data_IF_317100464707
#
_entry.id   IF_317100464707
#
_cell.length_a   1.000
_cell.length_b   1.000
_cell.length_c   1.000
_cell.angle_alpha   90.00
_cell.angle_beta   90.00
_cell.angle_gamma   90.00
#
_symmetry.space_group_name_H-M   'P 1'
#
loop_
_entity.id
_entity.type
_entity.pdbx_description
1 polymer ?
#
# COMPACT_ATOMS: atom_id res chain seq x y z
N UNK A 1 -22.67 -0.47 -3.35
CA UNK A 1 -21.23 -1.75 -3.48
C UNK A 1 -20.32 -1.85 -2.21
N UNK A 2 -20.25 -3.32 -1.79
CA UNK A 2 -19.13 -3.40 -0.51
C UNK A 2 -18.22 -3.81 -0.96
N UNK A 3 -17.62 -2.64 -0.71
CA UNK A 3 -16.17 -2.44 -0.28
C UNK A 3 -15.26 -2.98 0.60
N UNK A 4 -14.18 -3.58 0.69
CA UNK A 4 -13.10 -3.44 2.00
C UNK A 4 -12.26 -2.66 1.31
N UNK A 5 -11.72 -1.71 2.42
CA UNK A 5 -10.14 -1.25 1.96
C UNK A 5 -9.11 -1.68 3.56
N UNK A 6 -8.03 -2.49 3.05
CA UNK A 6 -7.56 -3.14 3.77
C UNK A 6 -5.96 -2.57 3.76
N UNK A 7 -5.60 -2.70 5.01
CA UNK A 7 -3.99 -1.90 4.95
C UNK A 7 -3.39 -2.86 6.36
N UNK A 8 -2.12 -3.59 6.08
CA UNK A 8 -1.07 -3.72 7.41
C UNK A 8 -0.07 -3.15 7.68
N UNK A 9 0.06 -2.84 9.24
CA UNK A 9 0.93 -1.99 10.18
C UNK A 9 1.53 -2.70 10.72
N UNK A 10 2.67 -2.24 11.38
CA UNK A 10 3.46 -2.56 11.89
C UNK A 10 4.49 -1.72 13.15
N UNK A 11 4.24 -1.82 14.35
CA UNK A 11 4.74 -0.95 15.03
C UNK A 11 4.06 0.84 15.00
N UNK A 12 5.01 2.39 14.39
CA UNK A 12 4.29 3.41 14.11
C UNK A 12 3.26 3.24 12.84
N UNK A 13 3.77 2.69 11.76
CA UNK A 13 2.69 2.87 10.43
C UNK A 13 1.42 2.90 11.14
N UNK A 14 0.92 2.87 12.19
CA UNK A 14 -0.95 2.62 12.53
C UNK A 14 -0.55 4.34 12.66
N UNK A 15 -0.02 5.48 12.44
CA UNK A 15 0.14 6.58 12.15
C UNK A 15 0.10 7.14 10.89
N UNK A 16 0.50 6.10 9.64
CA UNK A 16 -0.08 6.22 8.57
C UNK A 16 -0.93 6.01 8.30
N UNK A 17 -1.47 4.81 8.92
CA UNK A 17 -3.09 4.00 8.82
C UNK A 17 -3.75 4.81 8.99
N UNK A 18 -3.67 5.59 10.24
CA UNK A 18 -4.81 6.73 10.59
C UNK A 18 -5.01 8.27 9.62
N UNK A 19 -3.44 8.31 9.03
CA UNK A 19 -4.08 9.53 8.02
C UNK A 19 -5.00 9.16 6.88
N UNK A 20 -4.34 7.70 6.28
CA UNK A 20 -4.91 7.20 4.79
C UNK A 20 -5.97 7.21 5.27
N UNK A 21 -6.95 6.44 6.16
CA UNK A 21 -8.55 6.36 6.89
C UNK A 21 -9.41 7.48 6.67
N UNK A 22 -8.25 9.07 6.95
CA UNK A 22 -8.76 10.17 6.88
C UNK A 22 -8.61 10.40 5.19
N UNK A 23 -7.85 10.78 4.83
CA UNK A 23 -7.77 10.70 3.36
C UNK A 23 -9.19 10.05 2.39
N UNK A 24 -9.21 8.53 3.11
CA UNK A 24 -10.39 7.85 1.96
C UNK A 24 -11.92 7.84 2.46
N UNK A 25 -11.76 8.33 3.65
CA UNK A 25 -13.21 9.23 4.08
C UNK A 25 -13.18 9.97 3.43
N UNK A 26 -12.52 11.28 3.61
CA UNK A 26 -12.78 12.70 3.29
C UNK A 26 -13.08 12.42 1.16
N UNK A 27 -12.35 11.53 0.74
CA UNK A 27 -13.16 11.30 -0.83
C UNK A 27 -14.05 10.68 -0.93
N UNK A 28 -15.04 9.98 0.18
CA UNK A 28 -16.35 9.44 0.25
C UNK A 28 -16.21 7.85 0.35
N UNK A 29 -14.76 7.63 0.59
CA UNK A 29 -15.24 6.19 1.30
C UNK A 29 -15.51 5.65 2.25
N UNK A 30 -16.97 4.54 1.90
CA UNK A 30 -17.98 4.06 2.99
C UNK A 30 -17.82 2.50 2.59
N UNK A 31 -17.97 2.29 3.48
CA UNK A 31 -17.49 0.55 3.77
C UNK A 31 -16.92 0.13 4.62
N UNK A 32 -15.99 -0.98 4.79
CA UNK A 32 -15.29 -2.40 5.89
C UNK A 32 -13.65 -1.61 5.86
N UNK A 33 -13.38 -1.15 6.57
CA UNK A 33 -11.58 -0.37 6.93
C UNK A 33 -11.11 -1.84 7.47
N UNK A 34 -10.42 -1.89 7.00
CA UNK A 34 -9.56 -3.71 8.37
C UNK A 34 -8.58 -3.16 8.11
N UNK A 35 -7.76 -2.92 9.37
CA UNK A 35 -6.29 -2.78 9.53
C UNK A 35 -5.65 -4.42 10.59
N UNK A 36 -4.92 -4.39 10.01
CA UNK A 36 -4.58 -5.91 10.12
C UNK A 36 -3.15 -4.87 10.80
N UNK A 37 -2.66 -6.03 11.96
CA UNK A 37 -1.48 -5.45 12.62
C UNK A 37 -1.39 -6.92 13.94
N UNK A 38 0.33 -6.59 14.56
CA UNK A 38 1.01 -7.60 15.44
C UNK A 38 1.00 -7.22 16.66
N UNK A 39 0.82 -5.83 17.07
CA UNK A 39 0.31 -5.20 18.31
C UNK A 39 -0.21 -6.03 19.23
N UNK A 40 0.27 -5.86 20.32
CA UNK A 40 -0.71 -6.46 21.81
C UNK A 40 -1.68 -5.55 22.25
N UNK A 41 -1.73 -4.08 21.74
CA UNK A 41 -2.72 -2.87 22.22
C UNK A 41 -3.33 -1.90 20.61
N UNK A 42 -4.09 -1.85 20.45
CA UNK A 42 -4.82 -0.60 19.83
C UNK A 42 -4.35 0.58 20.10
N UNK A 43 -4.04 1.20 19.01
CA UNK A 43 -3.43 2.56 18.57
C UNK A 43 -4.46 3.83 19.93
N UNK A 44 -3.54 4.53 20.61
CA UNK A 44 -4.15 5.58 21.29
C UNK A 44 -5.14 6.62 20.67
N UNK A 45 -5.30 6.82 19.93
CA UNK A 45 -6.25 7.41 18.44
C UNK A 45 -7.56 6.77 18.04
N UNK A 46 -7.66 5.28 18.32
CA UNK A 46 -8.79 4.48 18.58
C UNK A 46 -9.96 4.95 19.19
N UNK A 47 -9.36 5.94 20.65
CA UNK A 47 -9.99 6.82 21.36
C UNK A 47 -11.06 7.60 21.11
N UNK A 48 -10.77 8.34 19.81
CA UNK A 48 -11.70 9.16 18.68
C UNK A 48 -13.02 8.65 18.59
N UNK A 49 -12.65 7.30 18.20
CA UNK A 49 -13.66 6.28 17.72
C UNK A 49 -15.05 6.20 18.54
N UNK A 50 -16.02 5.78 17.48
CA UNK A 50 -17.17 5.46 18.27
C UNK A 50 -17.22 4.09 18.13
N UNK A 51 -16.60 3.30 19.45
CA UNK A 51 -16.75 1.41 19.66
C UNK A 51 -17.79 0.80 19.24
N UNK A 52 -18.25 0.00 18.44
CA UNK A 52 -19.35 -0.87 18.31
C UNK A 52 -19.49 -1.88 18.53
N UNK A 53 -18.10 -2.98 18.89
CA UNK A 53 -18.01 -4.18 19.46
C UNK A 53 -16.05 -4.36 20.02
N UNK A 54 -15.76 -4.90 20.59
CA UNK A 54 -14.35 -5.22 20.71
C UNK A 54 -13.21 -5.30 19.52
N UNK A 55 -12.51 -4.25 19.10
CA UNK A 55 -11.80 -4.36 17.70
C UNK A 55 -12.58 -3.88 16.53
N UNK A 56 -13.93 -3.32 16.68
CA UNK A 56 -14.80 -2.57 15.71
C UNK A 56 -14.92 -1.03 16.17
N UNK A 57 -14.80 -0.12 15.49
CA UNK A 57 -15.54 0.81 15.70
C UNK A 57 -16.11 1.70 14.26
N UNK A 58 -17.10 2.89 14.16
CA UNK A 58 -17.53 3.32 13.17
C UNK A 58 -17.33 4.57 13.34
N UNK A 59 -17.02 5.53 12.10
CA UNK A 59 -16.25 6.53 11.37
C UNK A 59 -17.31 7.24 10.16
N UNK A 60 -17.75 7.89 10.81
CA UNK A 60 -18.38 8.73 9.34
C UNK A 60 -19.04 8.45 8.32
N UNK A 61 -19.47 6.85 8.53
CA UNK A 61 -20.37 5.87 7.77
C UNK A 61 -19.46 4.76 6.86
N UNK A 62 -18.01 4.75 7.80
CA UNK A 62 -17.15 3.34 7.34
C UNK A 62 -17.13 2.72 8.63
N UNK A 63 -17.46 0.98 8.64
CA UNK A 63 -16.59 0.07 10.08
C UNK A 63 -15.38 0.40 9.62
N UNK A 64 -14.40 0.12 10.73
CA UNK A 64 -12.70 0.35 11.11
C UNK A 64 -12.81 -1.21 11.93
N UNK A 65 -12.28 -2.14 11.51
CA UNK A 65 -11.51 -3.46 12.18
C UNK A 65 -10.64 -3.68 12.23
N UNK A 66 -9.86 -4.38 13.61
CA UNK A 66 -9.02 -4.09 14.13
C UNK A 66 -8.57 -5.87 13.89
N UNK A 67 -7.88 -6.17 13.35
CA UNK A 67 -7.48 -7.46 13.22
C UNK A 67 -5.70 -7.73 13.53
N UNK A 68 -5.79 -9.31 14.51
CA UNK A 68 -4.70 -9.60 14.84
C UNK A 68 -3.91 -10.28 13.62
N UNK A 69 -2.84 -9.95 13.37
CA UNK A 69 -1.95 -10.83 12.01
C UNK A 69 -1.05 -11.37 12.44
N UNK A 70 -0.90 -12.73 13.46
CA UNK A 70 0.34 -13.05 13.70
C UNK A 70 1.06 -13.53 12.38
N UNK A 71 2.18 -13.14 12.37
CA UNK A 71 2.92 -13.45 10.92
C UNK A 71 4.32 -14.11 10.93
N UNK A 72 4.34 -15.22 10.54
CA UNK A 72 5.76 -15.07 10.28
C UNK A 72 6.35 -14.64 9.04
N UNK A 73 6.06 -13.75 8.36
CA UNK A 73 6.48 -13.16 6.99
C UNK A 73 6.29 -11.46 7.64
N UNK A 74 7.38 -10.88 6.85
CA UNK A 74 7.04 -9.42 6.81
C UNK A 74 5.87 -8.98 6.38
N UNK A 75 5.35 -8.42 6.48
CA UNK A 75 3.36 -7.92 6.33
C UNK A 75 3.36 -7.53 4.77
N UNK A 76 4.71 -7.34 3.89
CA UNK A 76 4.60 -7.43 2.36
C UNK A 76 3.70 -8.51 2.05
N UNK A 77 4.67 -9.62 2.64
CA UNK A 77 4.30 -10.76 2.03
C UNK A 77 2.82 -11.51 2.36
N UNK A 78 2.70 -10.72 3.24
CA UNK A 78 0.92 -10.94 3.76
C UNK A 78 -0.15 -10.65 3.20
N UNK A 79 0.34 -9.63 2.39
CA UNK A 79 -1.30 -9.12 1.37
C UNK A 79 -1.91 -10.14 1.08
N UNK A 80 -1.94 -10.73 -0.06
CA UNK A 80 -2.23 -11.59 -1.13
C UNK A 80 -3.17 -12.56 -0.36
N UNK A 81 -3.00 -13.26 1.17
CA UNK A 81 -3.32 -13.79 2.06
C UNK A 81 -4.32 -13.20 2.65
N UNK A 82 -3.97 -11.98 3.20
CA UNK A 82 -5.02 -11.04 4.10
C UNK A 82 -5.95 -10.90 3.24
N UNK A 83 -5.80 -10.26 2.01
CA UNK A 83 -6.82 -10.48 0.95
C UNK A 83 -7.94 -11.54 0.61
N UNK A 84 -7.72 -12.33 0.55
CA UNK A 84 -7.99 -13.36 0.17
C UNK A 84 -8.97 -13.92 1.40
N UNK A 85 -8.25 -14.08 2.64
CA UNK A 85 -9.23 -14.72 3.89
C UNK A 85 -10.21 -13.16 4.26
N UNK A 86 -10.08 -11.73 3.67
CA UNK A 86 -11.18 -10.72 3.80
C UNK A 86 -12.21 -11.09 2.72
N UNK A 87 -11.84 -11.49 1.72
CA UNK A 87 -12.88 -12.00 0.50
C UNK A 87 -13.93 -13.07 0.93
N UNK A 88 -13.18 -14.23 1.75
CA UNK A 88 -14.00 -15.51 2.60
C UNK A 88 -14.67 -15.03 3.61
N UNK A 89 -14.13 -14.19 4.55
CA UNK A 89 -14.83 -13.60 5.85
C UNK A 89 -16.40 -12.73 5.16
N UNK A 90 -15.99 -12.08 4.57
CA UNK A 90 -16.60 -11.14 3.94
C UNK A 90 -17.49 -11.63 2.57
N UNK A 91 -18.34 -12.75 2.59
CA UNK A 91 -19.00 -13.03 0.81
C UNK A 91 -19.58 -11.87 0.53
N UNK A 92 -20.13 -10.72 1.25
CA UNK A 92 -20.80 -9.68 0.36
C UNK A 92 -19.95 -8.33 -0.29
N UNK A 93 -19.07 -8.75 0.17
CA UNK A 93 -17.67 -7.93 -0.35
C UNK A 93 -17.60 -8.26 -1.45
N UNK A 94 -17.56 -7.03 -2.59
CA UNK A 94 -17.60 -6.94 -4.04
C UNK A 94 -16.15 -6.28 -4.98
N UNK A 95 -15.64 -5.72 -3.69
CA UNK A 95 -14.36 -5.30 -4.03
C UNK A 95 -13.30 -5.17 -2.69
N UNK A 96 -12.43 -5.53 -3.16
CA UNK A 96 -11.18 -5.06 -1.80
C UNK A 96 -10.08 -4.49 -2.67
N UNK A 97 -9.46 -3.50 -1.83
CA UNK A 97 -8.67 -2.44 -1.98
C UNK A 97 -7.48 -2.87 -0.76
N UNK A 98 -6.25 -3.15 -1.00
CA UNK A 98 -5.21 -3.48 -0.59
C UNK A 98 -3.91 -1.55 -0.71
N UNK A 99 -3.63 -1.26 0.21
CA UNK A 99 -3.18 0.51 0.46
C UNK A 99 -2.03 0.11 1.36
N UNK A 100 -0.89 0.32 1.27
CA UNK A 100 0.17 0.39 2.49
C UNK A 100 -0.16 1.75 3.05
N UNK A 101 -0.23 1.59 4.60
CA UNK A 101 -0.24 2.26 5.48
C UNK A 101 0.05 4.11 5.21
N UNK A 102 1.10 4.65 4.78
CA UNK A 102 1.98 5.07 3.92
C UNK A 102 1.55 6.03 2.74
N UNK A 103 0.28 5.68 2.22
CA UNK A 103 -0.27 6.08 0.72
C UNK A 103 -1.68 6.60 1.43
N UNK A 104 -1.95 7.92 0.45
CA UNK A 104 -3.01 8.78 0.71
C UNK A 104 -4.16 8.69 -0.82
N UNK A 105 -5.27 9.23 -0.38
CA UNK A 105 -5.88 8.80 -1.26
C UNK A 105 -6.61 10.71 -1.69
N UNK A 106 -6.37 11.08 -2.63
CA UNK A 106 -6.41 12.44 -3.39
C UNK A 106 -7.37 12.50 -4.24
N UNK A 107 -7.98 11.59 -5.08
CA UNK A 107 -9.34 11.60 -5.44
C UNK A 107 -10.78 10.81 -5.30
N UNK A 108 -12.07 11.45 -5.47
CA UNK A 108 -12.64 11.19 -4.96
C UNK A 108 -12.99 9.42 -5.11
N UNK A 109 -13.91 8.86 -4.02
CA UNK A 109 -13.86 7.45 -3.92
C UNK A 109 -14.59 6.63 -5.03
N UNK A 110 -15.37 7.50 -5.57
CA UNK A 110 -16.09 6.78 -6.78
C UNK A 110 -15.28 6.22 -7.95
N UNK A 111 -14.08 7.08 -8.47
CA UNK A 111 -13.37 6.89 -9.52
C UNK A 111 -12.18 5.48 -8.61
N UNK A 112 -11.97 5.01 -7.74
CA UNK A 112 -11.11 4.10 -7.39
C UNK A 112 -12.29 2.88 -7.68
N UNK A 113 -13.34 2.77 -7.03
CA UNK A 113 -14.24 1.72 -7.56
C UNK A 113 -14.92 1.36 -8.76
N UNK A 114 -14.82 2.31 -9.81
CA UNK A 114 -14.81 2.48 -11.02
C UNK A 114 -13.56 1.70 -11.88
N UNK A 115 -11.94 2.48 -11.19
CA UNK A 115 -11.12 1.61 -11.63
C UNK A 115 -10.94 0.54 -11.57
N UNK A 116 -11.05 0.05 -10.23
CA UNK A 116 -11.08 -1.50 -9.51
C UNK A 116 -12.18 -2.26 -10.60
N UNK A 117 -13.41 -2.12 -10.96
CA UNK A 117 -14.27 -2.51 -11.86
C UNK A 117 -13.86 -2.79 -13.02
N UNK A 118 -12.69 -2.35 -13.55
CA UNK A 118 -11.90 -3.03 -14.87
C UNK A 118 -10.76 -3.76 -14.77
N UNK A 119 -10.71 -4.34 -13.55
CA UNK A 119 -9.80 -5.48 -13.95
C UNK A 119 -8.97 -5.42 -11.99
N UNK A 120 -7.47 -6.30 -12.06
CA UNK A 120 -6.75 -5.91 -10.91
C UNK A 120 -6.07 -4.79 -11.26
N UNK A 121 -6.20 -3.52 -10.50
CA UNK A 121 -6.29 -2.10 -10.52
C UNK A 121 -4.71 -2.49 -9.91
N UNK A 122 -3.80 -1.53 -9.95
CA UNK A 122 -2.39 -1.04 -9.53
C UNK A 122 -1.87 -0.05 -9.84
N UNK A 123 -0.90 0.59 -9.81
CA UNK A 123 -0.13 1.43 -10.36
C UNK A 123 1.39 1.18 -10.82
N UNK A 124 2.44 1.70 -11.35
CA UNK A 124 3.27 0.94 -11.99
C UNK A 124 4.46 1.62 -10.72
N UNK A 125 5.73 1.04 -10.84
CA UNK A 125 6.57 1.26 -9.88
C UNK A 125 7.01 2.57 -10.14
N UNK A 126 7.95 3.52 -9.44
CA UNK A 126 9.06 4.68 -9.82
C UNK A 126 10.10 4.46 -10.68
N UNK A 127 10.85 2.91 -10.10
CA UNK A 127 11.91 2.95 -10.58
C UNK A 127 12.08 2.11 -11.53
N UNK A 128 11.22 1.59 -11.60
CA UNK A 128 11.62 0.55 -12.80
C UNK A 128 9.59 0.12 -13.41
N UNK A 129 9.16 1.43 -13.83
CA UNK A 129 8.02 1.27 -14.34
C UNK A 129 8.04 0.11 -15.79
N UNK A 130 8.72 0.19 -16.58
CA UNK A 130 8.95 -0.89 -17.57
C UNK A 130 9.95 -1.70 -17.45
N UNK A 131 9.77 -3.48 -17.48
CA UNK A 131 10.94 -4.20 -17.81
C UNK A 131 10.63 -5.36 -18.79
N UNK A 132 11.63 -5.06 -19.57
CA UNK A 132 11.75 -5.66 -21.03
C UNK A 132 11.58 -7.27 -20.94
N UNK A 133 10.78 -7.81 -21.93
CA UNK A 133 10.07 -9.30 -22.22
C UNK A 133 11.51 -10.31 -21.61
N UNK A 134 12.70 -10.21 -22.40
CA UNK A 134 13.97 -10.78 -21.71
C UNK A 134 14.59 -10.40 -20.73
N UNK A 135 14.02 -9.49 -19.72
CA UNK A 135 14.34 -9.04 -18.85
C UNK A 135 15.20 -10.34 -17.67
N UNK A 136 16.16 -10.51 -16.81
CA UNK A 136 16.52 -11.22 -16.34
C UNK A 136 15.70 -11.97 -15.09
N UNK A 137 14.92 -11.04 -14.31
CA UNK A 137 14.58 -10.94 -13.31
C UNK A 137 12.68 -11.82 -13.65
N UNK A 138 12.57 -11.20 -15.11
CA UNK A 138 11.47 -12.43 -15.34
C UNK A 138 11.29 -13.29 -15.91
N UNK A 139 12.87 -14.07 -16.35
CA UNK A 139 13.15 -15.40 -16.89
C UNK A 139 13.31 -16.10 -15.13
N UNK A 140 13.68 -15.33 -14.24
CA UNK A 140 13.72 -16.25 -12.82
C UNK A 140 12.15 -16.48 -12.28
N UNK A 141 11.41 -15.42 -12.22
CA UNK A 141 9.77 -15.54 -12.37
C UNK A 141 9.53 -16.51 -13.00
N UNK A 142 9.75 -16.81 -13.98
CA UNK A 142 9.10 -17.71 -15.05
C UNK A 142 9.57 -19.04 -14.41
N UNK A 143 10.97 -19.40 -13.72
CA UNK A 143 11.23 -20.78 -13.45
C UNK A 143 10.45 -20.99 -12.28
N UNK A 144 10.21 -19.59 -11.28
CA UNK A 144 9.71 -19.55 -9.96
C UNK A 144 7.86 -20.48 -10.33
N UNK A 145 7.15 -19.42 -11.29
CA UNK A 145 5.97 -19.77 -11.75
C UNK A 145 5.58 -21.22 -12.06
N UNK A 146 6.58 -21.98 -12.55
CA UNK A 146 7.00 -23.22 -13.13
C UNK A 146 6.78 -24.36 -12.23
N UNK A 147 7.86 -23.65 -11.25
CA UNK A 147 7.89 -24.96 -9.82
C UNK A 147 6.63 -24.93 -8.95
N UNK A 148 6.17 -23.44 -9.01
CA UNK A 148 4.93 -23.29 -8.29
C UNK A 148 3.45 -23.93 -8.93
N UNK A 149 3.79 -24.76 -10.21
CA UNK A 149 2.91 -25.41 -10.74
C UNK A 149 1.91 -24.97 -12.21
N UNK A 150 2.49 -23.51 -12.10
CA UNK A 150 1.61 -22.55 -12.86
C UNK A 150 2.37 -22.62 -14.39
N UNK A 151 1.64 -21.72 -15.49
CA UNK A 151 2.21 -21.96 -16.94
C UNK A 151 2.34 -19.84 -16.76
N UNK A 152 3.56 -19.85 -17.86
CA UNK A 152 3.87 -18.51 -17.53
C UNK A 152 2.67 -18.18 -18.92
N UNK A 153 1.41 -17.23 -18.41
CA UNK A 153 0.50 -16.80 -20.03
C UNK A 153 0.59 -15.51 -20.24
N UNK A 154 1.36 -14.81 -19.70
CA UNK A 154 2.31 -13.59 -20.62
C UNK A 154 3.74 -12.83 -19.53
N UNK A 155 3.94 -11.67 -20.59
CA UNK A 155 5.15 -11.02 -20.55
C UNK A 155 4.80 -9.63 -20.06
N UNK A 156 3.68 -9.02 -19.49
CA UNK A 156 3.70 -7.86 -19.36
C UNK A 156 4.47 -6.79 -19.31
N UNK A 157 4.73 -5.75 -20.38
CA UNK A 157 6.11 -4.91 -20.68
C UNK A 157 6.15 -4.05 -19.01
N UNK A 158 5.47 -4.25 -18.37
CA UNK A 158 4.95 -3.45 -17.29
C UNK A 158 5.54 -4.01 -15.74
N UNK A 159 5.99 -3.17 -14.65
CA UNK A 159 5.98 -3.42 -13.31
C UNK A 159 5.30 -2.73 -12.01
N UNK A 160 4.43 -3.46 -11.75
CA UNK A 160 3.45 -3.04 -10.74
C UNK A 160 4.43 -2.43 -9.43
N UNK A 161 3.93 -1.49 -8.62
CA UNK A 161 3.96 -0.97 -6.98
C UNK A 161 3.06 -1.70 -6.38
N UNK A 162 3.54 -2.46 -5.48
CA UNK A 162 2.67 -3.36 -4.77
C UNK A 162 2.00 -2.62 -3.25
N UNK A 163 2.07 -1.36 -3.47
CA UNK A 163 1.27 -0.31 -2.48
C UNK A 163 0.13 -0.23 -2.48
N UNK A 164 -0.20 -0.30 -4.05
CA UNK A 164 -1.96 0.29 -4.07
C UNK A 164 -2.12 -1.23 -4.65
N UNK A 165 -3.42 -2.45 -4.58
CA UNK A 165 -3.77 -2.78 -5.30
C UNK A 165 -5.43 -3.62 -5.41
N UNK A 166 -6.10 -3.16 -5.79
CA UNK A 166 -7.18 -3.39 -5.92
C UNK A 166 -8.00 -4.27 -6.86
N UNK A 167 -9.04 -5.42 -6.84
CA UNK A 167 -9.68 -5.85 -7.54
C UNK A 167 -11.18 -6.33 -7.10
N UNK A 168 -11.72 -7.13 -8.18
CA UNK A 168 -13.39 -7.11 -7.67
C UNK A 168 -12.93 -8.89 -7.87
N UNK A 169 -14.04 -9.16 -6.96
CA UNK A 169 -14.24 -10.69 -6.35
C UNK A 169 -14.16 -11.46 -6.96
N UNK A 170 -14.98 -11.17 -8.72
CA UNK A 170 -14.32 -11.82 -10.19
C UNK A 170 -13.56 -12.01 -10.28
N UNK A 171 -12.31 -11.54 -9.91
CA UNK A 171 -10.74 -11.54 -10.43
C UNK A 171 -9.78 -11.97 -8.93
N UNK A 172 -10.31 -12.91 -7.73
CA UNK A 172 -9.69 -13.49 -6.93
C UNK A 172 -8.95 -14.37 -7.08
N UNK A 173 -8.87 -15.34 -8.39
CA UNK A 173 -8.08 -16.12 -8.52
C UNK A 173 -6.44 -15.60 -8.99
N UNK A 174 -6.50 -14.24 -8.89
CA UNK A 174 -5.28 -13.56 -9.03
C UNK A 174 -4.61 -13.60 -7.38
N UNK A 175 -5.12 -13.22 -6.66
CA UNK A 175 -4.68 -13.56 -4.85
C UNK A 175 -4.47 -15.14 -4.41
N UNK A 176 -5.16 -15.86 -5.05
CA UNK A 176 -4.67 -17.45 -5.49
C UNK A 176 -3.14 -17.89 -5.85
N UNK A 177 -2.93 -17.12 -7.32
CA UNK A 177 -1.72 -16.86 -8.07
C UNK A 177 -0.66 -16.30 -6.99
N UNK A 178 -0.60 -15.45 -6.54
CA UNK A 178 0.49 -14.44 -5.73
C UNK A 178 0.52 -15.44 -4.23
N UNK A 179 -0.30 -15.85 -3.69
CA UNK A 179 -0.06 -16.65 -2.83
C UNK A 179 0.62 -18.01 -3.29
N UNK A 180 0.65 -18.68 -4.11
CA UNK A 180 1.04 -19.52 -4.36
C UNK A 180 2.50 -19.59 -5.04
N UNK A 181 3.19 -18.49 -5.34
CA UNK A 181 4.17 -18.01 -6.09
C UNK A 181 4.86 -17.65 -4.65
N UNK A 182 4.29 -17.16 -3.74
CA UNK A 182 4.86 -16.90 -2.45
C UNK A 182 5.41 -17.99 -1.19
N UNK A 183 4.31 -18.89 -1.57
CA UNK A 183 4.64 -20.27 -1.03
C UNK A 183 5.80 -20.70 -1.57
N UNK A 184 5.83 -21.42 -3.15
CA UNK A 184 6.70 -21.11 -3.58
C UNK A 184 8.37 -20.96 -3.75
N UNK A 185 8.34 -19.21 -3.53
CA UNK A 185 9.92 -19.06 -3.09
C UNK A 185 10.12 -19.08 -1.50
N UNK A 186 9.37 -19.60 -0.92
CA UNK A 186 9.42 -20.11 0.83
C UNK A 186 10.07 -21.07 0.50
N UNK A 187 9.30 -22.26 -0.23
CA UNK A 187 10.04 -23.78 -0.06
C UNK A 187 10.81 -24.02 -1.12
N UNK A 188 11.52 -23.06 -1.76
CA UNK A 188 12.72 -23.11 -2.37
C UNK A 188 13.80 -21.69 -1.48
N UNK A 189 13.66 -21.48 -0.27
CA UNK A 189 14.59 -20.73 0.70
C UNK A 189 14.68 -19.10 0.64
N UNK A 190 14.08 -18.92 -0.17
CA UNK A 190 13.55 -17.45 -0.12
C UNK A 190 13.06 -16.86 1.07
N UNK A 191 13.85 -15.88 1.35
CA UNK A 191 13.21 -14.84 3.04
C UNK A 191 12.22 -13.86 2.10
N UNK A 192 11.06 -13.82 3.30
CA UNK A 192 9.72 -13.51 3.07
C UNK A 192 9.99 -12.64 4.82
N UNK A 193 10.81 -12.88 5.89
CA UNK A 193 10.65 -12.63 6.65
C UNK A 193 11.00 -10.71 6.89
N UNK A 194 11.66 -10.56 5.80
CA UNK A 194 11.97 -9.21 5.35
C UNK A 194 12.44 -9.01 4.29
N UNK A 195 12.49 -7.67 3.59
CA UNK A 195 12.78 -6.87 2.43
C UNK A 195 14.54 -7.00 2.28
N UNK A 196 14.74 -7.34 0.95
CA UNK A 196 16.40 -7.27 0.71
C UNK A 196 16.45 -6.39 -0.45
N UNK A 197 16.08 -5.24 -0.07
CA UNK A 197 16.31 -4.06 -1.55
C UNK A 197 17.47 -3.19 -1.20
N UNK A 198 18.35 -3.89 -0.57
CA UNK A 198 19.66 -3.46 -1.20
C UNK A 198 19.98 -5.04 -1.89
N UNK A 199 19.81 -5.85 -2.17
CA UNK A 199 20.18 -6.85 -3.13
C UNK A 199 19.12 -6.79 -4.03
N UNK A 200 19.01 -5.67 -5.05
CA UNK A 200 17.66 -5.53 -6.09
C UNK A 200 18.74 -6.10 -7.32
N UNK A 201 19.89 -6.66 -7.24
CA UNK A 201 20.43 -7.32 -8.51
C UNK A 201 19.64 -8.61 -8.55
N UNK A 202 18.73 -9.11 -7.46
CA UNK A 202 18.32 -10.49 -7.24
C UNK A 202 16.76 -10.25 -7.76
N UNK A 203 16.22 -11.51 -8.60
CA UNK A 203 15.29 -11.26 -8.89
C UNK A 203 13.82 -11.13 -8.20
N UNK A 204 13.44 -11.44 -6.42
CA UNK A 204 13.44 -11.27 -5.86
C UNK A 204 13.62 -10.27 -4.67
N UNK A 205 13.45 -9.03 -4.41
CA UNK A 205 13.70 -8.55 -2.74
C UNK A 205 12.54 -7.89 -1.83
N UNK A 206 11.65 -8.50 -2.66
CA UNK A 206 10.10 -8.13 -1.97
C UNK A 206 8.69 -8.47 -2.57
N UNK A 207 7.66 -8.35 -1.67
CA UNK A 207 6.33 -8.84 -2.23
C UNK A 207 5.93 -8.53 -3.49
N UNK A 208 6.74 -7.21 -4.10
CA UNK A 208 6.08 -6.70 -5.31
C UNK A 208 6.69 -7.20 -6.36
N UNK A 209 8.35 -7.87 -6.16
CA UNK A 209 8.79 -9.30 -7.05
C UNK A 209 7.32 -10.10 -7.24
N UNK A 210 6.65 -10.68 -6.65
CA UNK A 210 5.99 -11.86 -6.47
C UNK A 210 4.97 -11.37 -7.14
N UNK A 211 4.40 -10.31 -6.70
CA UNK A 211 2.68 -9.97 -7.67
C UNK A 211 3.89 -9.46 -9.02
N UNK A 212 4.27 -8.87 -9.38
CA UNK A 212 4.77 -9.05 -10.92
C UNK A 212 5.11 -9.96 -11.49
N UNK A 213 5.59 -11.26 -11.00
CA UNK A 213 5.78 -12.45 -11.23
C UNK A 213 4.54 -13.30 -11.19
N UNK A 214 3.42 -13.11 -10.72
CA UNK A 214 1.69 -13.26 -10.24
C UNK A 214 0.81 -13.02 -11.49
N UNK A 215 1.19 -11.74 -12.08
CA UNK A 215 0.63 -10.98 -12.88
C UNK A 215 1.53 -11.81 -14.39
N UNK A 216 2.22 -12.10 -14.60
CA UNK A 216 2.90 -13.11 -15.84
C UNK A 216 1.96 -14.24 -16.00
N UNK A 217 1.91 -14.94 -14.72
CA UNK A 217 0.36 -16.50 -14.41
C UNK A 217 -0.72 -16.25 -14.39
N UNK A 218 -1.00 -15.32 -14.46
CA UNK A 218 -2.65 -14.96 -14.29
C UNK A 218 -3.41 -14.31 -15.35
N UNK A 219 -4.57 -15.10 -15.96
CA UNK A 219 -5.01 -14.62 -17.35
C UNK A 219 -5.87 -13.20 -16.99
N UNK A 220 -6.22 -13.01 -16.31
CA UNK A 220 -7.37 -12.29 -16.26
C UNK A 220 -7.36 -10.74 -16.30
N UNK A 221 -7.82 -9.39 -16.01
CA UNK A 221 -7.84 -8.50 -16.80
C UNK A 221 -6.89 -7.42 -16.08
N UNK A 222 -6.05 -6.77 -16.45
CA UNK A 222 -5.04 -5.94 -15.60
C UNK A 222 -5.54 -3.81 -15.68
N UNK A 223 -5.80 -3.59 -15.15
CA UNK A 223 -5.97 -1.98 -14.84
C UNK A 223 -5.33 -1.02 -14.68
N UNK A 224 -4.19 -0.55 -15.79
CA UNK A 224 -2.85 -0.09 -14.61
C UNK A 224 -2.73 1.42 -14.56
N UNK A 225 -2.27 1.92 -14.20
CA UNK A 225 -2.09 3.66 -14.09
C UNK A 225 -0.53 3.68 -13.83
N UNK A 226 0.10 4.79 -14.71
CA UNK A 226 1.80 4.67 -14.84
C UNK A 226 2.06 5.06 -12.95
N UNK A 227 3.18 5.61 -13.15
CA UNK A 227 3.58 6.22 -11.51
C UNK A 227 3.16 7.37 -10.95
N UNK A 228 2.66 8.10 -11.85
CA UNK A 228 1.40 9.64 -11.56
C UNK A 228 0.45 8.47 -10.61
N UNK A 229 0.07 7.75 -10.91
CA UNK A 229 -1.35 7.21 -10.09
C UNK A 229 -0.70 7.12 -8.31
N UNK A 230 0.31 7.67 -8.16
CA UNK A 230 1.15 7.06 -6.85
C UNK A 230 1.46 8.51 -5.94
N UNK A 231 1.47 9.48 -7.15
CA UNK A 231 2.29 10.73 -7.07
C UNK A 231 3.44 10.24 -7.22
N UNK A 232 4.35 9.58 -8.12
CA UNK A 232 5.30 9.51 -8.17
C UNK A 232 6.19 10.46 -8.69
N UNK A 233 5.21 10.81 -9.74
CA UNK A 233 5.60 12.40 -10.66
C UNK A 233 5.54 13.92 -10.20
N UNK A 234 5.98 14.31 -10.69
CA UNK A 234 5.02 15.97 -10.43
C UNK A 234 4.05 16.33 -10.35
N UNK A 235 3.51 15.56 -11.04
CA UNK A 235 1.76 15.17 -10.93
C UNK A 235 1.26 14.26 -10.11
N UNK A 236 0.20 15.05 -9.45
CA UNK A 236 -0.34 14.06 -8.12
C UNK A 236 -2.23 14.30 -8.45
N UNK A 237 -2.84 13.38 -8.63
CA UNK A 237 -3.72 13.30 -8.55
C UNK A 237 -4.75 12.31 -7.79
N UNK A 238 -4.49 11.07 -8.00
CA UNK A 238 -5.22 9.73 -7.31
C UNK A 238 -4.11 9.47 -5.99
N UNK A 239 -3.51 9.20 -5.97
CA UNK A 239 -2.87 8.87 -4.57
C UNK A 239 -1.30 9.53 -3.88
N UNK A 240 -1.19 9.29 -3.30
CA UNK A 240 -0.17 9.81 -2.52
C UNK A 240 0.81 8.96 -1.93
N UNK A 241 2.09 8.23 -2.27
CA UNK A 241 3.13 7.50 -1.38
C UNK A 241 3.89 8.33 -0.85
N UNK A 242 4.46 8.46 0.37
CA UNK A 242 5.46 8.96 1.00
C UNK A 242 6.59 7.71 1.00
N UNK A 243 7.37 7.67 -0.34
CA UNK A 243 8.24 6.21 -0.29
C UNK A 243 9.90 7.12 0.37
N UNK A 244 9.95 8.23 0.92
CA UNK A 244 11.11 8.96 1.71
C UNK A 244 11.36 8.62 3.19
N UNK A 245 12.34 8.05 3.82
CA UNK A 245 12.72 8.15 4.59
C UNK A 245 13.85 8.89 5.65
N UNK A 246 13.01 8.91 6.93
CA UNK A 246 12.15 8.83 7.35
C UNK A 246 10.77 8.75 7.37
N UNK A 247 9.65 8.18 7.70
CA UNK A 247 8.62 8.85 7.30
C UNK A 247 7.79 10.32 7.79
N UNK A 248 6.88 11.00 7.18
CA UNK A 248 6.35 11.98 7.48
C UNK A 248 5.78 11.73 9.05
N UNK A 249 5.33 11.51 9.58
CA UNK A 249 5.01 11.01 11.17
C UNK A 249 6.74 10.44 11.79
N UNK A 250 7.43 10.83 11.43
CA UNK A 250 9.30 10.86 12.40
C UNK A 250 9.97 11.26 11.84
N UNK A 251 9.70 12.39 10.83
CA UNK A 251 11.04 13.43 9.83
C UNK A 251 11.19 14.68 10.76
N UNK A 252 12.03 15.01 11.05
CA UNK A 252 12.89 16.15 11.60
C UNK A 252 12.87 17.11 9.67
N UNK A 253 11.56 17.77 9.79
CA UNK A 253 11.64 18.63 8.03
C UNK A 253 12.97 19.54 8.24
N UNK A 254 12.77 19.98 8.96
CA UNK A 254 14.21 21.49 9.17
C UNK A 254 15.35 20.88 9.07
N UNK A 255 15.87 19.69 9.89
CA UNK A 255 16.76 19.20 10.10
C UNK A 255 17.32 18.53 8.23
N UNK A 256 16.42 17.78 7.70
CA UNK A 256 16.52 17.77 6.25
C UNK A 256 16.94 18.69 5.13
N UNK A 257 16.07 19.56 5.67
CA UNK A 257 16.05 20.71 4.64
C UNK A 257 17.71 21.51 4.59
N UNK A 258 18.31 21.86 5.87
CA UNK A 258 19.55 21.95 6.02
C UNK A 258 20.58 21.17 5.32
N UNK A 259 20.04 19.66 5.02
CA UNK A 259 20.72 18.91 4.04
C UNK A 259 20.77 18.95 2.79
N UNK A 260 19.89 19.92 2.28
CA UNK A 260 19.60 20.16 0.59
C UNK A 260 18.68 19.41 0.77
N UNK A 261 17.63 18.54 1.53
CA UNK A 261 16.28 17.30 0.94
C UNK A 261 15.35 18.21 1.41
N UNK A 262 14.73 18.54 -0.11
CA UNK A 262 13.40 19.37 -0.16
C UNK A 262 12.27 18.35 0.97
N UNK A 263 11.08 18.95 1.80
CA UNK A 263 9.72 18.09 1.80
C UNK A 263 8.96 17.98 0.55
N UNK A 264 8.55 16.75 0.65
CA UNK A 264 7.73 16.12 -0.22
C UNK A 264 6.46 16.74 -0.36
N UNK A 265 5.98 16.51 -1.22
CA UNK A 265 4.21 16.76 -1.56
C UNK A 265 3.36 15.53 -1.06
N UNK A 266 3.94 14.41 -0.81
CA UNK A 266 3.19 13.08 -0.07
C UNK A 266 3.44 13.48 1.66
N UNK A 267 4.71 14.08 2.32
CA UNK A 267 4.48 15.33 3.36
C UNK A 267 3.55 15.83 3.54
N UNK A 268 2.97 16.45 3.09
CA UNK A 268 1.99 17.51 3.26
C UNK A 268 0.73 17.20 3.35
N UNK A 269 0.67 16.23 1.95
CA UNK A 269 -1.13 15.20 2.50
C UNK A 269 -1.30 15.01 3.62
N UNK A 270 0.15 14.23 4.11
CA UNK A 270 0.40 13.60 5.50
C UNK A 270 0.07 14.22 6.34
N UNK A 271 0.68 15.26 6.45
CA UNK A 271 0.12 16.49 7.34
C UNK A 271 -0.94 17.09 7.61
N UNK A 272 -1.39 17.02 6.08
CA UNK A 272 -2.98 17.79 5.90
C UNK A 272 -3.96 16.42 6.71
N UNK A 273 -3.80 15.12 5.73
CA UNK A 273 -4.94 14.53 6.57
C UNK A 273 -4.86 13.80 8.00
N UNK A 274 -3.66 14.01 8.31
CA UNK A 274 -3.37 13.81 9.91
C UNK A 274 -4.30 14.69 11.00
N UNK A 275 -4.96 16.02 10.30
CA UNK A 275 -5.69 16.91 10.92
C UNK A 275 -7.22 16.15 11.25
N UNK A 276 -7.93 15.62 10.84
CA UNK A 276 -9.43 15.00 11.38
C UNK A 276 -9.97 13.96 9.62
N UNK A 277 -10.88 13.07 10.04
CA UNK A 277 -11.46 13.12 11.61
C UNK A 277 -10.63 12.24 12.79
N UNK A 278 -9.73 11.81 12.08
CA UNK A 278 -8.79 11.09 13.22
C UNK A 278 -7.64 12.08 13.45
N UNK A 279 -7.16 12.06 14.50
CA UNK A 279 -5.92 13.11 15.05
C UNK A 279 -4.99 11.77 14.94
N UNK A 280 -4.37 11.96 14.16
CA UNK A 280 -3.26 11.04 13.82
C UNK A 280 -1.77 11.18 14.37
N UNK A 281 -1.50 12.54 14.60
CA UNK A 281 -0.60 13.23 15.31
C UNK A 281 -0.90 13.74 16.62
N UNK A 282 -0.25 13.97 17.56
CA UNK A 282 -0.68 14.70 19.01
C UNK A 282 0.35 15.98 18.50
N UNK A 283 1.58 15.69 17.80
CA UNK A 283 2.07 16.91 17.81
C UNK A 283 2.16 17.98 16.27
N UNK A 284 1.01 17.90 15.88
CA UNK A 284 0.81 18.01 14.25
C UNK A 284 1.27 19.30 13.58
N UNK A 285 0.70 20.27 14.73
CA UNK A 285 1.68 22.27 14.74
C UNK A 285 2.58 21.95 14.51
N UNK A 286 3.36 21.89 15.78
CA UNK A 286 5.10 21.86 15.49
C UNK A 286 5.52 21.22 14.25
N UNK A 287 5.02 20.13 13.39
CA UNK A 287 5.13 19.27 12.24
C UNK A 287 5.12 20.36 11.47
N UNK A 288 3.61 21.06 11.21
CA UNK A 288 3.78 22.09 10.06
C UNK A 288 4.37 22.97 10.16
N UNK A 289 4.58 23.44 11.05
CA UNK A 289 5.95 24.77 11.72
C UNK A 289 6.92 24.22 10.82
N UNK A 290 7.58 22.97 11.09
CA UNK A 290 8.72 22.22 10.80
C UNK A 290 8.88 21.85 9.43
N UNK A 291 7.59 21.86 8.87
CA UNK A 291 7.67 21.37 7.26
C UNK A 291 7.47 22.60 6.70
N UNK A 292 6.90 23.80 7.18
CA UNK A 292 6.78 25.23 6.29
C UNK A 292 8.03 25.80 6.51
N UNK A 293 8.71 25.61 7.15
CA UNK A 293 10.30 26.07 7.38
C UNK A 293 11.30 25.47 6.92
N UNK A 294 11.19 24.14 6.47
CA UNK A 294 11.95 23.62 5.48
C UNK A 294 11.78 23.70 4.10
N UNK A 295 10.01 24.37 3.58
CA UNK A 295 9.95 24.46 2.68
C UNK A 295 10.75 25.82 2.12
N UNK A 296 10.93 26.69 3.23
CA UNK A 296 11.47 27.89 2.68
C UNK A 296 12.97 27.75 2.96
N UNK A 297 13.75 26.76 3.49
CA UNK A 297 14.79 26.63 3.94
C UNK A 297 15.58 25.99 2.02
N UNK A 298 14.70 24.78 1.66
CA UNK A 298 14.55 24.62 0.53
C UNK A 298 14.64 25.23 -0.66
N UNK A 299 13.77 26.54 -0.79
CA UNK A 299 14.19 27.65 -1.59
C UNK A 299 15.39 28.09 -1.82
N UNK A 300 16.17 28.40 -0.98
CA UNK A 300 17.47 29.10 -0.73
C UNK A 300 18.75 28.19 -0.95
N UNK A 301 18.72 26.94 -0.05
CA UNK A 301 19.20 25.88 -0.29
C UNK A 301 19.04 24.64 -0.69
N UNK A 302 19.49 24.30 -2.06
CA UNK A 302 19.26 23.02 -2.83
C UNK A 302 20.40 22.37 -2.95
N UNK A 303 20.42 20.87 -3.01
CA UNK A 303 21.56 20.28 -3.31
C UNK A 303 21.42 19.97 -4.74
#
# INVERSE_FOLDING_TARGET
MNTILLTLYQGDYHLGAAAMINSAVRQGFCGRIVLGHDASKLPAWTAQLEPVRPGVFHLEGAEILFRSIPSPRHFGFQKPFVMRQMLEEFPDCEQIFYVDPDILFLSPWKFFTEWAGLGVAYCLDCHFPYLSETHPWRMAWGRLITSAGHAVERMPGHYPNSGFVALPREQASFLKVWEDLTLAYEAEGGNTRSFQLEERHQPIVGDQDLMAASLMAWTGRESVIGPEGMGFTDYFYLLAHDIARPKAWRRNFIRQALTGVKPSAASAFFLEASEGPIRALPDLETRRFSFKVAQVISRVWKR
#
